data_IF_342274714210
#
_entry.id   IF_342274714210
#
_cell.length_a   1.000
_cell.length_b   1.000
_cell.length_c   1.000
_cell.angle_alpha   90.00
_cell.angle_beta   90.00
_cell.angle_gamma   90.00
#
_symmetry.space_group_name_H-M   'P 1'
#
loop_
_entity.id
_entity.type
_entity.pdbx_description
1 polymer ?
#
# COMPACT_ATOMS: atom_id res chain seq x y z
N UNK A 1 5.13 -12.46 -3.13
CA UNK A 1 5.81 -11.07 -2.26
C UNK A 1 4.40 -9.70 -2.37
N UNK A 2 4.60 -9.46 -1.57
CA UNK A 2 3.71 -8.27 -1.88
C UNK A 2 4.31 -6.93 -1.76
N UNK A 3 3.66 -5.73 -2.51
CA UNK A 3 4.54 -4.90 -2.58
C UNK A 3 3.67 -3.81 -2.70
N UNK A 4 4.09 -2.35 -2.33
CA UNK A 4 3.05 -0.84 -2.23
C UNK A 4 3.56 0.00 -2.39
N UNK A 5 2.35 0.55 -3.25
CA UNK A 5 2.29 1.76 -3.97
C UNK A 5 1.84 2.78 -3.98
N UNK A 6 2.08 4.19 -3.55
CA UNK A 6 1.36 5.26 -3.45
C UNK A 6 1.53 6.22 -5.04
N UNK A 7 0.43 6.68 -5.62
CA UNK A 7 0.37 7.24 -7.06
C UNK A 7 1.91 6.88 -7.95
N UNK A 8 1.54 5.51 -8.07
CA UNK A 8 2.91 4.43 -8.77
C UNK A 8 4.82 4.67 -7.97
N UNK A 9 4.71 5.08 -7.24
CA UNK A 9 5.94 5.54 -6.22
C UNK A 9 6.01 4.23 -5.17
N UNK A 10 6.98 3.60 -5.20
CA UNK A 10 6.92 2.83 -4.45
C UNK A 10 7.00 3.12 -2.74
N UNK A 11 6.28 2.66 -2.12
CA UNK A 11 6.28 2.70 -0.48
C UNK A 11 7.16 1.79 0.21
N UNK A 12 7.89 2.47 1.53
CA UNK A 12 8.59 0.99 2.59
C UNK A 12 8.36 1.55 4.00
N UNK A 13 8.04 0.43 4.51
CA UNK A 13 8.01 0.28 5.81
C UNK A 13 8.91 1.48 6.59
N UNK A 14 8.08 2.48 7.84
CA UNK A 14 8.31 3.25 7.88
C UNK A 14 7.66 3.80 9.32
N UNK A 15 8.19 5.20 10.10
CA UNK A 15 7.84 6.01 11.05
C UNK A 15 5.94 6.28 10.48
N UNK A 16 5.34 7.04 9.43
CA UNK A 16 4.41 6.95 8.84
C UNK A 16 3.43 5.37 8.30
N UNK A 17 4.05 4.60 7.26
CA UNK A 17 3.29 3.56 6.90
C UNK A 17 3.54 2.03 7.55
N UNK A 18 2.74 1.86 8.12
CA UNK A 18 3.50 0.32 8.35
C UNK A 18 2.68 -0.82 7.88
N UNK A 19 3.52 -1.84 7.45
CA UNK A 19 3.30 -2.50 6.02
C UNK A 19 2.79 -3.96 7.38
N UNK A 20 1.56 -4.40 7.37
CA UNK A 20 1.37 -5.10 8.10
C UNK A 20 0.92 -6.51 7.22
N UNK A 21 1.44 -7.65 7.73
CA UNK A 21 1.38 -8.62 7.34
C UNK A 21 1.38 -10.32 8.26
N UNK A 22 -0.20 -10.68 8.16
CA UNK A 22 -0.72 -11.56 9.29
C UNK A 22 -1.40 -12.39 8.52
N UNK A 23 -0.84 -13.85 8.23
CA UNK A 23 -1.01 -14.69 7.68
C UNK A 23 -1.49 -14.40 5.66
N UNK A 24 -2.85 -14.40 5.49
CA UNK A 24 -2.87 -14.04 4.23
C UNK A 24 -3.52 -12.67 4.29
N UNK A 25 -3.69 -12.02 5.28
CA UNK A 25 -4.15 -10.46 5.16
C UNK A 25 -2.50 -9.37 5.13
N UNK A 26 -2.87 -8.36 4.40
CA UNK A 26 -2.05 -7.34 4.08
C UNK A 26 -2.40 -6.43 3.98
N UNK A 27 -2.19 -5.12 4.59
CA UNK A 27 -2.67 -3.69 5.00
C UNK A 27 -1.23 -2.71 5.05
N UNK A 28 -1.85 -1.53 5.48
CA UNK A 28 -1.01 -0.50 4.90
C UNK A 28 -1.34 0.13 6.15
N UNK A 29 -1.04 0.24 7.31
CA UNK A 29 -1.66 1.49 8.33
C UNK A 29 -0.66 2.73 8.34
N UNK A 30 -1.40 4.27 7.74
CA UNK A 30 -1.45 5.39 7.43
C UNK A 30 -1.37 6.24 8.61
N UNK A 31 -0.42 6.70 9.57
CA UNK A 31 -0.82 7.50 10.51
C UNK A 31 1.03 8.29 11.02
N UNK A 32 0.53 9.60 11.57
CA UNK A 32 -0.76 10.52 10.98
C UNK A 32 -1.12 10.45 9.64
N UNK A 33 -2.56 10.87 9.54
CA UNK A 33 -2.60 10.99 7.79
C UNK A 33 -2.71 12.50 7.77
N UNK A 34 -2.11 12.35 6.61
CA UNK A 34 -2.08 14.18 5.83
C UNK A 34 -2.48 14.51 4.45
N UNK A 35 -2.74 15.49 3.97
CA UNK A 35 -3.65 15.50 2.97
C UNK A 35 -2.48 15.21 1.39
N UNK A 36 -1.50 15.20 1.60
CA UNK A 36 -0.16 14.61 0.89
C UNK A 36 -0.13 13.34 0.33
N UNK A 37 -1.72 12.52 1.36
CA UNK A 37 -1.40 11.15 1.76
C UNK A 37 -2.59 10.47 0.80
N UNK A 38 -3.10 11.65 0.28
CA UNK A 38 -4.37 11.65 -1.19
C UNK A 38 -3.87 11.11 -2.01
N UNK A 39 -4.42 10.09 -2.77
CA UNK A 39 -3.95 9.38 -4.17
C UNK A 39 -4.41 8.06 -4.34
N UNK A 40 -3.29 7.14 -5.14
CA UNK A 40 -3.67 5.94 -5.65
C UNK A 40 -3.30 5.36 -4.89
N UNK A 41 -4.11 4.64 -4.15
CA UNK A 41 -3.29 3.22 -3.33
C UNK A 41 -3.01 1.57 -4.19
N UNK A 42 -1.94 1.06 -4.56
CA UNK A 42 -2.01 -0.56 -5.26
C UNK A 42 -1.28 -1.40 -3.97
N UNK A 43 -1.93 -2.06 -4.03
CA UNK A 43 -1.12 -3.61 -3.82
C UNK A 43 -0.36 -4.39 -4.68
N UNK A 44 0.24 -4.89 -5.05
CA UNK A 44 0.72 -5.70 -5.82
C UNK A 44 1.24 -7.12 -4.99
N UNK A 45 0.68 -7.92 -5.54
CA UNK A 45 1.26 -9.55 -4.97
C UNK A 45 1.83 -10.41 -6.36
N UNK A 46 2.95 -10.60 -6.14
CA UNK A 46 3.56 -11.47 -7.06
C UNK A 46 4.53 -12.48 -7.32
N UNK A 47 4.47 -13.60 -7.26
CA UNK A 47 4.85 -15.34 -7.50
C UNK A 47 5.81 -16.19 -8.98
N UNK A 48 5.77 -16.79 -9.14
CA UNK A 48 7.03 -17.77 -10.03
C UNK A 48 5.76 -17.28 -11.00
N UNK A 49 4.34 -17.36 -11.14
CA UNK A 49 3.10 -17.81 -12.32
C UNK A 49 2.80 -16.19 -12.68
N UNK A 50 3.28 -14.99 -12.24
CA UNK A 50 3.20 -14.22 -12.26
C UNK A 50 2.61 -12.73 -11.30
N UNK A 51 1.51 -11.94 -11.90
CA UNK A 51 1.60 -10.27 -10.71
C UNK A 51 0.37 -10.31 -10.54
N UNK A 52 -0.49 -9.98 -10.17
CA UNK A 52 -1.99 -9.02 -9.67
C UNK A 52 -1.72 -7.64 -8.92
N UNK A 53 -2.46 -7.29 -8.81
CA UNK A 53 -2.81 -5.71 -8.02
C UNK A 53 -4.30 -5.28 -8.23
N UNK A 54 -4.07 -4.68 -6.59
CA UNK A 54 -5.77 -3.92 -6.06
C UNK A 54 -5.20 -3.02 -5.83
N UNK A 55 -6.55 -1.83 -6.42
CA UNK A 55 -5.99 -0.02 -6.44
C UNK A 55 -7.31 0.38 -5.59
N UNK A 56 -7.13 1.12 -4.84
CA UNK A 56 -7.97 1.87 -4.58
C UNK A 56 -7.69 3.37 -4.19
N UNK A 57 -8.11 4.45 -4.41
CA UNK A 57 -8.25 5.56 -3.96
C UNK A 57 -8.33 6.01 -2.55
N UNK A 58 -7.54 6.84 -2.35
CA UNK A 58 -7.87 7.64 -1.02
C UNK A 58 -7.81 8.96 -0.57
N UNK A 59 -8.98 9.51 -0.13
CA UNK A 59 -9.36 10.67 -0.14
C UNK A 59 -9.61 11.43 1.10
N UNK A 60 -8.84 12.49 1.00
CA UNK A 60 -8.48 13.06 2.75
C UNK A 60 -9.27 14.25 2.64
N UNK A 61 -10.54 14.43 4.04
CA UNK A 61 -11.23 15.37 3.73
C UNK A 61 -10.96 16.30 4.86
#
# INVERSE_FOLDING_TARGET
QITWYKDDLPIHDGHRFFLVHEGNFHCVDVAPVTVDDQGSWTCMAENHSGRSSCTSTLTVI
#
